data_IF_517771895576
#
_entry.id   IF_517771895576
#
_cell.length_a   1.000
_cell.length_b   1.000
_cell.length_c   1.000
_cell.angle_alpha   90.00
_cell.angle_beta   90.00
_cell.angle_gamma   90.00
#
_symmetry.space_group_name_H-M   'P 1'
#
loop_
_entity.id
_entity.type
_entity.pdbx_description
1 polymer ?
#
# COMPACT_ATOMS: atom_id res chain seq x y z
N UNK A 1 -31.23 14.09 12.66
CA UNK A 1 -29.81 13.43 12.60
C UNK A 1 -29.43 12.08 11.88
N UNK A 2 -29.78 10.62 11.84
CA UNK A 2 -29.45 9.79 11.35
C UNK A 2 -29.97 9.84 9.61
N UNK A 3 -31.03 10.26 9.55
CA UNK A 3 -31.26 10.03 8.19
C UNK A 3 -30.42 11.03 6.84
N UNK A 4 -30.46 12.12 8.29
CA UNK A 4 -29.03 13.71 7.21
C UNK A 4 -27.72 13.15 7.21
N UNK A 5 -27.11 11.98 7.94
CA UNK A 5 -26.39 11.32 7.59
C UNK A 5 -26.06 10.27 6.48
N UNK A 6 -26.79 9.37 6.67
CA UNK A 6 -27.15 8.48 5.57
C UNK A 6 -27.42 8.65 4.18
N UNK A 7 -28.10 10.38 4.29
CA UNK A 7 -28.34 10.61 2.90
C UNK A 7 -26.72 11.40 1.88
N UNK A 8 -26.53 12.01 2.92
CA UNK A 8 -25.00 12.49 3.01
C UNK A 8 -23.55 11.81 1.95
N UNK A 9 -23.72 10.64 3.16
CA UNK A 9 -23.59 9.00 2.28
C UNK A 9 -23.72 8.53 1.53
N UNK A 10 -25.09 8.50 1.19
CA UNK A 10 -25.43 7.87 0.06
C UNK A 10 -25.16 9.52 -1.41
N UNK A 11 -25.35 10.35 -1.08
CA UNK A 11 -25.05 11.37 -2.11
C UNK A 11 -23.79 11.11 -2.45
N UNK A 12 -22.97 10.95 -1.41
CA UNK A 12 -20.76 10.42 -1.76
C UNK A 12 -20.17 9.39 -2.17
N UNK A 13 -20.99 8.64 -1.81
CA UNK A 13 -21.21 6.85 -2.41
C UNK A 13 -21.37 6.91 -3.94
N UNK A 14 -22.60 7.27 -4.62
CA UNK A 14 -23.17 7.48 -5.72
C UNK A 14 -21.91 8.53 -6.66
N UNK A 15 -21.43 9.03 -6.39
CA UNK A 15 -20.42 10.18 -6.97
C UNK A 15 -19.06 9.24 -6.96
N UNK A 16 -18.69 8.38 -5.99
CA UNK A 16 -17.64 7.66 -5.99
C UNK A 16 -17.62 6.34 -6.74
N UNK A 17 -18.23 5.33 -6.60
CA UNK A 17 -18.28 4.02 -6.89
C UNK A 17 -18.38 4.09 -8.55
N UNK A 18 -19.06 4.87 -9.08
CA UNK A 18 -18.44 4.59 -10.68
C UNK A 18 -17.38 4.40 -10.85
N UNK A 19 -16.71 5.94 -10.70
CA UNK A 19 -15.53 6.55 -11.02
C UNK A 19 -14.39 5.26 -10.65
N UNK A 20 -14.42 4.53 -9.26
CA UNK A 20 -14.00 3.69 -9.13
C UNK A 20 -13.60 2.50 -9.65
N UNK A 21 -14.60 2.15 -9.72
CA UNK A 21 -14.85 0.86 -11.08
C UNK A 21 -14.35 1.10 -12.44
N UNK A 22 -14.76 2.47 -12.23
CA UNK A 22 -13.87 2.35 -14.27
C UNK A 22 -12.34 2.48 -14.05
N UNK A 23 -12.03 3.13 -13.50
CA UNK A 23 -10.67 3.27 -12.49
C UNK A 23 -10.03 1.76 -12.33
N UNK A 24 -10.53 0.67 -11.70
CA UNK A 24 -10.12 0.14 -11.63
C UNK A 24 -9.95 -1.25 -12.44
N UNK A 25 -11.08 -0.88 -13.74
CA UNK A 25 -11.09 -2.00 -14.55
C UNK A 25 -9.81 -1.27 -15.92
N UNK A 26 -9.52 -0.20 -15.15
CA UNK A 26 -8.61 0.34 -16.76
C UNK A 26 -7.22 0.16 -16.39
N UNK A 27 -7.14 -0.40 -14.82
CA UNK A 27 -5.75 -0.82 -14.36
C UNK A 27 -5.07 -2.07 -14.47
N UNK A 28 -6.56 -3.04 -14.20
CA UNK A 28 -6.55 -4.42 -14.42
C UNK A 28 -5.98 -4.62 -15.91
N UNK A 29 -6.71 -4.20 -17.05
CA UNK A 29 -6.83 -3.66 -18.22
C UNK A 29 -5.43 -3.39 -18.86
N UNK A 30 -4.73 -2.68 -18.46
CA UNK A 30 -3.32 -2.65 -18.25
C UNK A 30 -2.36 -3.72 -17.70
N UNK A 31 -2.79 -4.51 -16.61
CA UNK A 31 -1.72 -5.76 -15.94
C UNK A 31 -2.66 -6.48 -17.53
N UNK A 32 -3.49 -6.82 -17.76
CA UNK A 32 -3.91 -7.74 -18.60
C UNK A 32 -3.00 -7.71 -19.80
N UNK A 33 -2.99 -6.81 -20.51
CA UNK A 33 -1.93 -6.04 -21.18
C UNK A 33 -0.46 -6.66 -21.81
N UNK A 34 -0.11 -6.81 -20.49
CA UNK A 34 1.59 -7.33 -20.17
C UNK A 34 2.25 -5.88 -19.77
N UNK A 35 1.51 -4.72 -19.86
CA UNK A 35 2.53 -3.68 -19.58
C UNK A 35 3.47 -3.99 -18.75
N UNK A 36 2.69 -4.07 -16.92
CA UNK A 36 3.62 -4.58 -15.95
C UNK A 36 4.64 -5.17 -16.24
N UNK A 37 4.48 -6.47 -17.17
CA UNK A 37 5.29 -7.32 -17.38
C UNK A 37 6.71 -6.76 -18.06
N UNK A 38 6.28 -6.33 -18.85
CA UNK A 38 7.47 -5.65 -19.33
C UNK A 38 8.24 -4.84 -18.99
N UNK A 39 7.82 -4.33 -17.77
CA UNK A 39 8.95 -3.95 -16.74
C UNK A 39 9.93 -5.01 -15.93
N UNK A 40 9.31 -6.14 -16.42
CA UNK A 40 10.17 -7.34 -15.39
C UNK A 40 11.60 -7.19 -15.99
N UNK A 41 11.75 -7.29 -17.02
CA UNK A 41 13.66 -6.77 -17.61
C UNK A 41 14.45 -6.09 -17.08
N UNK A 42 13.91 -4.94 -16.61
CA UNK A 42 14.44 -3.85 -15.46
C UNK A 42 14.43 -4.83 -14.27
N UNK A 43 14.00 -5.66 -13.85
CA UNK A 43 14.21 -5.96 -12.50
C UNK A 43 16.18 -6.90 -12.44
N UNK A 44 16.17 -7.51 -13.32
CA UNK A 44 17.75 -8.28 -14.04
C UNK A 44 18.75 -7.09 -13.55
N UNK A 45 18.99 -6.05 -13.74
CA UNK A 45 20.04 -5.60 -13.36
C UNK A 45 19.68 -4.43 -11.52
N UNK A 46 18.90 -5.00 -10.79
CA UNK A 46 18.68 -4.88 -9.34
C UNK A 46 19.06 -6.10 -8.85
N UNK A 47 18.42 -7.17 -9.36
CA UNK A 47 18.91 -8.39 -8.69
C UNK A 47 20.65 -8.63 -8.70
N UNK A 48 21.22 -8.36 -9.95
CA UNK A 48 22.38 -7.75 -10.27
C UNK A 48 23.22 -7.15 -9.05
N UNK A 49 22.83 -6.32 -8.90
CA UNK A 49 23.76 -5.34 -8.37
C UNK A 49 23.44 -5.52 -6.47
N UNK A 50 21.92 -5.86 -6.07
CA UNK A 50 21.74 -6.74 -4.54
C UNK A 50 22.56 -8.14 -4.18
N UNK A 51 23.32 -8.69 -5.19
CA UNK A 51 23.94 -10.21 -5.20
C UNK A 51 22.83 -11.03 -5.05
N UNK A 52 21.75 -10.44 -5.66
CA UNK A 52 20.59 -11.82 -5.34
C UNK A 52 20.35 -12.83 -6.64
N UNK A 53 19.79 -14.01 -6.23
CA UNK A 53 20.15 -15.12 -7.67
C UNK A 53 18.77 -14.85 -8.55
N UNK A 54 18.87 -15.09 -9.74
CA UNK A 54 17.93 -15.38 -10.69
C UNK A 54 16.70 -15.53 -9.87
N UNK A 55 16.50 -16.98 -9.25
CA UNK A 55 15.43 -16.88 -8.98
C UNK A 55 14.79 -16.46 -8.08
N UNK A 56 15.02 -15.76 -7.36
CA UNK A 56 14.93 -14.48 -6.65
C UNK A 56 13.78 -13.44 -7.05
N UNK A 57 14.68 -13.28 -8.73
CA UNK A 57 13.86 -12.40 -9.56
C UNK A 57 12.67 -12.68 -10.42
N UNK A 58 12.88 -14.15 -10.54
CA UNK A 58 11.48 -14.54 -10.96
C UNK A 58 10.23 -14.43 -9.66
N UNK A 59 10.45 -14.73 -8.28
CA UNK A 59 9.71 -14.52 -6.91
C UNK A 59 9.63 -13.15 -6.93
N UNK A 60 9.96 -11.85 -7.40
CA UNK A 60 9.73 -10.45 -7.20
C UNK A 60 9.02 -10.28 -8.44
N UNK A 61 8.84 -11.08 -9.95
CA UNK A 61 8.29 -10.79 -10.86
C UNK A 61 6.73 -11.08 -10.27
N UNK A 62 6.64 -12.35 -9.96
CA UNK A 62 5.23 -12.69 -9.34
C UNK A 62 4.80 -12.08 -8.22
N UNK A 63 5.42 -11.39 -7.70
CA UNK A 63 5.35 -10.57 -6.26
C UNK A 63 4.16 -9.26 -6.94
N UNK A 64 4.20 -8.90 -8.08
CA UNK A 64 3.53 -8.07 -8.94
C UNK A 64 1.78 -8.86 -9.06
N UNK A 65 1.44 -9.73 -9.17
CA UNK A 65 0.56 -10.75 -9.50
C UNK A 65 -0.41 -10.80 -7.81
N UNK A 66 1.01 -11.28 -7.06
CA UNK A 66 0.73 -12.40 -5.94
C UNK A 66 1.38 -12.24 -4.77
N UNK A 67 1.59 -11.49 -3.77
CA UNK A 67 2.81 -10.68 -3.01
C UNK A 67 3.37 -12.29 -2.17
N UNK A 68 1.94 -12.90 -1.96
CA UNK A 68 1.58 -14.21 -1.16
C UNK A 68 2.48 -15.12 -1.98
N UNK A 69 2.34 -15.12 -3.18
CA UNK A 69 3.13 -16.21 -4.21
C UNK A 69 4.29 -16.22 -4.27
N UNK A 70 4.98 -14.79 -4.27
CA UNK A 70 6.23 -14.52 -4.22
C UNK A 70 6.93 -14.83 -3.30
N UNK A 71 6.41 -14.44 -2.17
CA UNK A 71 6.92 -14.85 -0.52
C UNK A 71 7.34 -16.06 -0.51
N UNK A 72 6.23 -16.82 -0.99
CA UNK A 72 6.32 -18.36 -0.78
C UNK A 72 7.31 -18.97 -1.53
N UNK A 73 7.76 -18.70 -3.06
CA UNK A 73 8.60 -18.93 -3.53
C UNK A 73 10.35 -18.92 -3.03
N UNK A 74 9.98 -17.16 -2.17
CA UNK A 74 11.22 -17.01 -1.90
C UNK A 74 11.57 -18.28 -0.25
N UNK A 75 10.33 -18.47 0.48
CA UNK A 75 10.49 -19.48 1.52
C UNK A 75 10.73 -20.72 0.77
N UNK A 76 10.20 -21.22 -0.22
CA UNK A 76 10.53 -22.48 -0.77
C UNK A 76 12.44 -22.65 -1.41
N UNK A 77 12.41 -21.51 -1.90
CA UNK A 77 14.24 -21.73 -2.32
C UNK A 77 14.69 -21.54 -0.91
N UNK A 78 14.78 -21.45 0.03
CA UNK A 78 15.33 -21.69 1.50
C UNK A 78 14.76 -22.63 2.23
N UNK A 79 13.91 -23.67 2.14
CA UNK A 79 13.58 -24.77 2.56
C UNK A 79 14.71 -25.90 1.53
N UNK A 80 14.78 -25.23 0.01
CA UNK A 80 15.41 -25.82 -0.90
C UNK A 80 17.00 -25.92 -0.69
N UNK A 81 17.44 -25.14 0.36
CA UNK A 81 18.69 -24.67 0.59
C UNK A 81 19.61 -23.78 -0.59
N UNK A 82 18.75 -23.42 -1.48
CA UNK A 82 19.16 -22.75 -2.38
C UNK A 82 19.99 -21.28 -2.13
N UNK A 83 19.05 -20.94 -1.15
CA UNK A 83 19.49 -19.41 -0.26
C UNK A 83 19.21 -19.48 1.22
N UNK A 84 20.64 -19.00 1.76
CA UNK A 84 20.52 -18.30 3.06
C UNK A 84 19.68 -17.91 3.29
N UNK A 85 19.37 -18.12 4.88
CA UNK A 85 18.81 -16.91 5.88
C UNK A 85 18.51 -15.54 5.51
N UNK A 86 20.14 -15.18 5.22
CA UNK A 86 20.39 -13.92 5.03
C UNK A 86 20.52 -13.18 3.66
N UNK A 87 20.01 -13.77 2.72
CA UNK A 87 19.58 -13.74 1.19
C UNK A 87 18.07 -14.12 0.77
N UNK A 88 17.67 -14.41 2.07
CA UNK A 88 15.85 -14.92 1.89
C UNK A 88 15.23 -13.20 2.90
N UNK A 89 16.12 -13.39 3.75
CA UNK A 89 15.29 -12.01 4.45
C UNK A 89 16.29 -10.51 3.67
N UNK A 90 17.25 -10.71 2.64
CA UNK A 90 17.10 -9.37 1.42
C UNK A 90 15.98 -9.61 0.41
N UNK A 91 15.86 -10.74 0.26
CA UNK A 91 14.56 -11.01 -1.05
C UNK A 91 13.47 -11.00 -0.63
N UNK A 92 13.04 -10.92 0.39
CA UNK A 92 11.57 -11.12 0.91
C UNK A 92 11.53 -9.34 1.06
N UNK A 93 12.67 -8.81 1.18
CA UNK A 93 12.44 -6.90 2.04
C UNK A 93 12.42 -6.57 0.22
N UNK A 94 12.98 -6.90 -0.58
CA UNK A 94 13.20 -6.73 -1.93
C UNK A 94 11.73 -7.12 -2.47
N UNK A 95 11.46 -8.07 -2.76
CA UNK A 95 10.07 -8.72 -2.75
C UNK A 95 8.81 -7.67 -2.64
N UNK A 96 8.84 -6.81 -1.47
CA UNK A 96 8.07 -5.88 -0.56
C UNK A 96 7.50 -4.92 -1.56
N UNK A 97 8.34 -4.21 -3.05
CA UNK A 97 8.16 -3.45 -3.25
C UNK A 97 6.52 -3.72 -4.56
N UNK A 98 6.30 -4.63 -5.34
CA UNK A 98 5.45 -5.14 -5.68
C UNK A 98 4.09 -4.97 -4.97
N UNK A 99 4.08 -5.01 -3.36
CA UNK A 99 2.76 -5.01 -2.57
C UNK A 99 2.71 -3.85 -2.66
N UNK A 100 3.60 -2.61 -2.54
CA UNK A 100 3.38 -1.31 -2.65
C UNK A 100 2.97 -0.91 -3.86
N UNK A 101 3.19 -1.51 -4.89
CA UNK A 101 2.58 -1.39 -6.28
C UNK A 101 1.04 -1.97 -6.46
N UNK A 102 1.01 -2.59 -6.31
CA UNK A 102 -0.50 -3.59 -5.50
C UNK A 102 -1.58 -2.63 -4.81
N UNK A 103 -0.90 -2.12 -4.21
CA UNK A 103 -1.80 -0.99 -2.88
C UNK A 103 -1.99 0.58 -3.74
N UNK A 104 -0.86 0.87 -4.71
CA UNK A 104 -1.18 1.99 -5.35
C UNK A 104 -2.30 1.66 -6.43
N UNK A 105 -1.64 0.84 -7.18
CA UNK A 105 -2.76 -0.13 -8.60
C UNK A 105 -4.28 0.19 -8.31
N UNK A 106 -4.89 -0.33 -6.79
CA UNK A 106 -6.19 -0.49 -5.87
C UNK A 106 -6.39 0.50 -6.01
N UNK A 107 -5.65 1.67 -5.00
CA UNK A 107 -6.11 2.92 -4.58
C UNK A 107 -6.10 3.73 -5.03
N UNK A 108 -5.45 4.34 -6.40
CA UNK A 108 -4.88 5.27 -7.65
C UNK A 108 -6.24 5.64 -7.57
N UNK A 109 -7.42 4.77 -8.06
CA UNK A 109 -8.28 5.84 -8.28
C UNK A 109 -9.52 6.33 -7.55
N UNK A 110 -9.65 5.11 -6.39
CA UNK A 110 -10.12 5.86 -5.36
C UNK A 110 -9.51 7.50 -4.59
N UNK A 111 -8.25 7.65 -4.67
CA UNK A 111 -7.68 8.59 -4.34
C UNK A 111 -7.56 9.98 -5.04
N UNK A 112 -7.25 9.53 -6.12
CA UNK A 112 -7.91 10.62 -7.59
C UNK A 112 -9.36 11.07 -7.52
N UNK A 113 -10.55 10.28 -7.19
CA UNK A 113 -11.50 10.93 -7.55
C UNK A 113 -11.84 11.73 -6.15
N UNK A 114 -11.16 11.24 -4.53
CA UNK A 114 -11.88 11.53 -3.24
C UNK A 114 -10.22 13.01 -3.03
N UNK A 115 -9.18 13.23 -3.66
CA UNK A 115 -8.31 13.80 -3.45
C UNK A 115 -7.67 14.62 -4.33
N UNK A 116 -7.86 14.21 -5.64
CA UNK A 116 -7.46 14.96 -6.84
C UNK A 116 -5.74 15.02 -6.60
N UNK A 117 -5.22 16.39 -7.09
CA UNK A 117 -4.10 16.22 -6.88
C UNK A 117 -3.67 16.03 -5.71
N UNK A 118 -3.50 16.55 -4.45
CA UNK A 118 -3.50 15.75 -3.05
C UNK A 118 -2.98 14.59 -2.80
N UNK A 119 -4.10 13.54 -3.42
CA UNK A 119 -4.22 12.43 -3.87
C UNK A 119 -3.20 11.61 -4.48
N UNK A 120 -2.59 12.59 -5.52
CA UNK A 120 -1.75 11.89 -6.52
C UNK A 120 -0.46 12.26 -5.57
N UNK A 121 -0.07 13.60 -5.37
CA UNK A 121 1.04 13.40 -3.99
C UNK A 121 1.49 12.50 -3.48
N UNK A 122 -0.01 11.97 -2.15
CA UNK A 122 0.19 10.99 -1.04
C UNK A 122 0.74 9.71 -1.95
N UNK A 123 0.39 9.92 -3.06
CA UNK A 123 0.63 8.47 -3.67
C UNK A 123 2.33 8.32 -4.28
N UNK A 124 2.40 9.30 -4.80
CA UNK A 124 3.85 9.66 -5.23
C UNK A 124 4.94 9.49 -3.71
N UNK A 125 4.85 9.82 -2.70
CA UNK A 125 5.34 9.70 -1.32
C UNK A 125 5.21 7.92 -1.10
N UNK A 126 4.26 7.39 -1.13
CA UNK A 126 3.95 6.31 -0.91
C UNK A 126 5.01 5.28 -2.20
N UNK A 127 5.02 5.67 -3.03
CA UNK A 127 5.73 4.64 -4.36
C UNK A 127 6.99 5.61 -3.64
N UNK A 128 7.51 6.55 -3.24
CA UNK A 128 9.04 6.62 -2.94
C UNK A 128 9.39 6.38 -1.90
N UNK A 129 8.53 6.10 -0.59
CA UNK A 129 9.10 5.44 0.05
C UNK A 129 9.46 3.98 -0.20
N UNK A 130 8.30 3.00 -1.29
CA UNK A 130 8.33 2.11 -1.23
C UNK A 130 10.01 1.70 -2.31
N UNK A 131 10.44 2.77 -3.26
CA UNK A 131 11.43 2.99 -4.03
C UNK A 131 12.84 2.74 -3.29
N UNK A 132 12.46 4.07 -2.26
CA UNK A 132 14.00 4.01 -1.48
C UNK A 132 13.90 2.80 -0.26
N UNK A 133 12.76 1.79 0.20
CA UNK A 133 12.93 1.04 0.85
C UNK A 133 13.86 -0.29 0.21
N UNK A 134 13.26 -0.66 -0.68
CA UNK A 134 13.74 -1.71 -2.06
C UNK A 134 15.00 -1.56 -2.56
N UNK A 135 15.63 0.26 -2.47
CA UNK A 135 16.99 0.38 -2.79
C UNK A 135 17.89 0.32 -1.64
N UNK A 136 17.68 0.64 -0.23
CA UNK A 136 18.16 0.51 0.94
C UNK A 136 17.88 -1.08 0.62
N UNK A 137 17.53 -2.42 0.30
CA UNK A 137 17.04 -3.15 1.02
C UNK A 137 18.44 -4.40 0.06
N UNK A 138 18.26 -3.54 -1.49
CA UNK A 138 19.08 -4.20 -2.74
C UNK A 138 20.51 -3.56 -1.79
N UNK A 139 20.91 -2.35 -1.58
CA UNK A 139 22.08 -2.18 -1.04
C UNK A 139 22.75 -2.69 0.07
N UNK A 140 21.75 -3.44 1.07
CA UNK A 140 22.01 -4.01 2.35
C UNK A 140 22.75 -5.43 1.70
N UNK A 141 21.74 -5.91 0.47
CA UNK A 141 22.36 -7.42 -0.09
C UNK A 141 23.60 -7.44 -0.61
N UNK A 142 23.35 -5.96 -1.20
CA UNK A 142 25.03 -5.55 -1.94
C UNK A 142 26.23 -6.13 -0.62
N UNK A 143 25.63 -5.57 0.42
CA UNK A 143 27.25 -5.40 1.50
C UNK A 143 27.06 -7.08 2.50
N UNK A 144 26.09 -7.64 2.47
CA UNK A 144 25.61 -8.82 3.28
C UNK A 144 25.70 -10.13 2.46
N UNK A 145 25.92 -10.08 0.62
CA UNK A 145 25.45 -11.38 -0.03
C UNK A 145 27.14 -11.07 -0.63
N UNK A 146 27.69 -12.21 -0.76
CA UNK A 146 28.20 -12.32 -1.45
C UNK A 146 28.05 -12.16 -3.34
N UNK A 147 28.97 -12.02 -4.26
CA UNK A 147 28.64 -11.35 -5.80
C UNK A 147 28.36 -12.78 -6.61
N UNK A 148 26.81 -12.98 -7.10
CA UNK A 148 26.70 -13.97 -7.90
C UNK A 148 26.29 -13.96 -8.96
N UNK A 149 26.69 -14.59 -9.80
CA UNK A 149 26.64 -14.98 -11.56
C UNK A 149 25.06 -14.87 -11.69
N UNK A 150 24.28 -14.26 -12.03
CA UNK A 150 22.96 -13.96 -12.56
C UNK A 150 22.31 -13.95 -14.04
N UNK A 151 22.17 -14.95 -14.55
CA UNK A 151 21.54 -14.84 -15.79
C UNK A 151 20.15 -14.40 -16.19
N UNK A 152 20.06 -13.98 -17.15
CA UNK A 152 18.67 -13.21 -17.41
C UNK A 152 17.76 -14.14 -18.06
N UNK A 153 17.04 -14.27 -17.21
CA UNK A 153 15.59 -15.17 -17.40
C UNK A 153 14.60 -14.69 -18.57
N UNK A 154 15.01 -14.68 -19.73
CA UNK A 154 13.71 -14.46 -20.89
C UNK A 154 12.82 -15.26 -20.68
N UNK A 155 11.61 -14.60 -20.39
CA UNK A 155 10.50 -15.59 -20.25
C UNK A 155 9.43 -15.06 -20.94
N UNK A 156 9.39 -15.82 -21.94
CA UNK A 156 8.03 -15.50 -22.83
C UNK A 156 6.70 -15.01 -22.44
N UNK A 157 6.81 -13.50 -23.07
CA UNK A 157 5.48 -13.16 -22.16
C UNK A 157 4.26 -13.23 -23.48
N UNK A 158 3.57 -14.06 -22.84
CA UNK A 158 2.37 -13.74 -23.89
C UNK A 158 1.25 -12.85 -23.42
N UNK A 159 1.08 -11.77 -24.17
CA UNK A 159 0.34 -10.97 -24.32
C UNK A 159 -1.25 -11.02 -24.68
N UNK A 160 -2.09 -10.62 -23.86
CA UNK A 160 -3.68 -11.10 -24.83
C UNK A 160 -3.73 -10.02 -25.45
N UNK A 161 -4.59 -10.10 -26.30
CA UNK A 161 -5.07 -9.34 -27.40
C UNK A 161 -6.11 -8.00 -27.17
N UNK A 162 -6.37 -7.09 -27.25
CA UNK A 162 -6.88 -5.90 -26.25
C UNK A 162 -8.85 -6.67 -26.17
N UNK A 163 -9.35 -7.13 -26.86
CA UNK A 163 -10.26 -7.94 -26.26
C UNK A 163 -10.36 -8.79 -25.30
N UNK A 164 -9.42 -9.57 -25.42
CA UNK A 164 -9.17 -10.89 -24.50
C UNK A 164 -8.94 -10.14 -22.97
N UNK A 165 -7.97 -9.22 -22.73
CA UNK A 165 -7.41 -8.48 -22.20
C UNK A 165 -8.84 -7.58 -21.00
N UNK A 166 -9.69 -7.17 -22.22
CA UNK A 166 -10.95 -6.41 -21.67
C UNK A 166 -11.24 -7.33 -20.78
N UNK A 167 -11.58 -8.45 -21.69
CA UNK A 167 -12.65 -9.52 -21.19
C UNK A 167 -12.21 -9.52 -19.62
N UNK A 168 -10.93 -10.29 -19.43
CA UNK A 168 -9.87 -10.89 -18.26
C UNK A 168 -10.09 -9.58 -17.55
N UNK A 169 -10.07 -8.60 -17.49
CA UNK A 169 -9.81 -7.33 -17.20
C UNK A 169 -11.23 -7.32 -15.82
N UNK A 170 -11.92 -7.37 -16.57
CA UNK A 170 -13.77 -7.07 -15.79
C UNK A 170 -13.90 -8.06 -15.16
N UNK A 171 -12.81 -9.42 -15.38
CA UNK A 171 -13.74 -10.43 -14.72
C UNK A 171 -12.72 -10.41 -13.20
N UNK A 172 -10.99 -10.24 -13.72
CA UNK A 172 -10.11 -9.73 -12.70
C UNK A 172 -10.73 -8.88 -11.48
N UNK A 173 -11.11 -8.07 -12.29
CA UNK A 173 -11.52 -6.65 -11.08
C UNK A 173 -12.77 -6.82 -10.50
N UNK A 174 -13.26 -8.49 -10.41
CA UNK A 174 -14.33 -8.46 -9.57
C UNK A 174 -13.91 -8.85 -8.06
N UNK A 175 -12.85 -9.18 -7.81
CA UNK A 175 -11.99 -9.40 -6.76
C UNK A 175 -11.90 -8.35 -5.77
N UNK A 176 -11.08 -6.88 -6.24
CA UNK A 176 -11.27 -5.79 -5.95
C UNK A 176 -12.10 -5.25 -5.50
N UNK A 177 -12.89 -4.92 -6.67
CA UNK A 177 -14.33 -4.43 -6.16
C UNK A 177 -15.31 -4.74 -5.27
N UNK A 178 -15.27 -5.79 -5.09
CA UNK A 178 -16.22 -6.67 -4.47
C UNK A 178 -15.34 -6.52 -2.52
N UNK A 179 -13.85 -6.04 -2.44
CA UNK A 179 -13.80 -6.24 -1.42
C UNK A 179 -13.60 -4.28 -1.32
N UNK A 180 -13.13 -3.67 -2.11
CA UNK A 180 -13.19 -1.84 -1.81
C UNK A 180 -14.93 -1.63 -1.57
N UNK A 181 -15.72 -1.67 -2.56
CA UNK A 181 -16.90 -1.34 -1.84
C UNK A 181 -18.09 -1.53 -1.11
N UNK A 182 -17.87 -2.44 -0.75
CA UNK A 182 -18.80 -3.09 0.69
C UNK A 182 -18.02 -2.32 1.84
N UNK A 183 -16.73 -2.35 1.98
CA UNK A 183 -15.68 -1.27 2.83
C UNK A 183 -16.05 -0.19 2.77
N UNK A 184 -15.89 0.49 1.54
CA UNK A 184 -16.48 1.52 1.30
C UNK A 184 -17.64 2.29 1.78
N UNK A 185 -18.66 1.28 1.19
CA UNK A 185 -20.20 2.17 1.99
C UNK A 185 -20.30 1.89 3.56
N UNK A 186 -19.72 0.80 4.17
CA UNK A 186 -19.53 0.53 5.81
C UNK A 186 -19.29 1.90 5.99
N UNK A 187 -17.80 2.12 5.52
CA UNK A 187 -17.06 3.15 6.38
C UNK A 187 -17.46 4.58 6.04
N UNK A 188 -18.31 4.79 4.75
CA UNK A 188 -19.01 5.97 4.98
C UNK A 188 -19.88 6.30 5.56
N UNK A 189 -20.98 5.06 5.86
CA UNK A 189 -22.03 5.17 6.94
C UNK A 189 -21.84 5.14 8.12
N UNK A 190 -20.64 4.52 8.94
CA UNK A 190 -20.06 4.45 10.25
C UNK A 190 -19.73 6.07 10.03
N UNK A 191 -18.66 6.35 9.71
CA UNK A 191 -17.97 7.59 9.66
C UNK A 191 -18.95 8.59 9.34
N UNK A 192 -19.81 9.18 8.33
CA UNK A 192 -20.79 9.98 8.43
C UNK A 192 -21.81 10.15 9.90
N UNK A 193 -22.22 8.69 10.39
CA UNK A 193 -23.07 8.84 11.64
C UNK A 193 -22.09 8.96 12.96
N UNK A 194 -20.97 8.83 12.82
CA UNK A 194 -19.92 9.04 14.05
C UNK A 194 -19.54 10.95 14.19
N UNK A 195 -19.31 11.42 12.91
CA UNK A 195 -19.77 12.93 12.56
C UNK A 195 -20.60 13.27 13.14
N UNK A 196 -21.96 13.05 12.58
CA UNK A 196 -23.51 13.69 13.38
C UNK A 196 -23.40 13.30 14.55
N UNK A 197 -23.15 12.26 15.35
CA UNK A 197 -23.04 12.13 16.89
C UNK A 197 -21.85 13.11 17.87
N UNK A 198 -20.84 13.81 17.06
CA UNK A 198 -20.04 14.54 17.60
C UNK A 198 -18.94 13.45 18.10
N UNK A 199 -18.57 12.39 17.96
CA UNK A 199 -17.73 11.21 18.00
C UNK A 199 -16.00 12.01 18.16
N UNK A 200 -15.90 12.48 16.97
CA UNK A 200 -14.75 12.85 16.56
C UNK A 200 -14.15 14.36 17.61
N UNK A 201 -15.07 15.03 17.95
CA UNK A 201 -14.87 15.80 18.82
C UNK A 201 -14.65 15.77 20.11
N UNK A 202 -15.68 14.59 20.59
CA UNK A 202 -14.91 13.83 21.98
C UNK A 202 -13.73 13.29 22.23
N UNK A 203 -13.25 12.98 20.96
CA UNK A 203 -11.79 11.96 20.39
C UNK A 203 -10.82 13.24 20.41
N UNK A 204 -11.10 14.09 20.16
CA UNK A 204 -9.90 15.37 19.74
C UNK A 204 -10.22 15.97 21.38
N UNK A 205 -11.07 15.99 22.37
CA UNK A 205 -10.83 16.55 23.22
C UNK A 205 -9.70 15.44 24.29
N UNK A 206 -9.70 14.50 24.39
CA UNK A 206 -8.93 13.33 24.84
C UNK A 206 -7.08 13.63 24.25
N UNK A 207 -7.49 13.76 22.75
CA UNK A 207 -6.02 13.43 21.96
C UNK A 207 -5.37 14.93 22.29
N UNK A 208 -5.76 15.86 21.91
CA UNK A 208 -5.09 17.01 22.72
C UNK A 208 -3.71 17.21 22.84
N UNK A 209 -3.34 16.50 23.71
CA UNK A 209 -1.92 16.32 24.76
C UNK A 209 -0.89 15.63 24.10
N UNK A 210 -1.58 14.79 22.98
CA UNK A 210 -0.27 14.21 22.43
C UNK A 210 0.64 14.87 22.01
N UNK A 211 2.18 14.68 21.79
CA UNK A 211 3.11 15.48 21.37
C UNK A 211 3.17 15.39 19.81
N UNK A 212 2.85 14.18 19.58
CA UNK A 212 2.85 13.90 18.10
C UNK A 212 1.44 14.78 17.46
N UNK A 213 0.30 14.98 17.91
CA UNK A 213 -0.79 15.25 17.37
C UNK A 213 -0.59 16.90 17.46
N UNK A 214 0.39 17.60 18.45
CA UNK A 214 -0.05 19.11 18.59
C UNK A 214 1.02 19.83 17.28
N UNK A 215 1.11 19.21 16.55
CA UNK A 215 1.53 19.86 15.01
C UNK A 215 0.69 19.77 14.11
N UNK A 216 -0.69 19.09 14.25
CA UNK A 216 -1.54 19.01 13.65
C UNK A 216 -2.99 19.24 13.95
N UNK A 217 -3.85 19.95 13.10
CA UNK A 217 -4.95 20.48 13.13
C UNK A 217 -6.06 19.72 13.86
N UNK A 218 -7.00 19.84 14.56
CA UNK A 218 -7.86 19.13 15.60
C UNK A 218 -8.85 18.29 14.34
N UNK A 219 -8.67 18.54 13.15
CA UNK A 219 -9.50 17.95 12.02
C UNK A 219 -8.83 17.05 11.75
N UNK A 220 -7.35 16.98 12.25
CA UNK A 220 -6.77 15.45 11.57
C UNK A 220 -7.13 14.40 12.23
N UNK A 221 -7.91 14.61 13.54
CA UNK A 221 -8.12 13.30 14.13
C UNK A 221 -9.24 12.81 13.86
N UNK A 222 -10.19 12.84 13.33
CA UNK A 222 -11.14 11.99 12.29
C UNK A 222 -10.64 10.97 11.30
N UNK A 223 -9.60 11.11 10.76
CA UNK A 223 -8.86 10.73 9.48
C UNK A 223 -7.76 9.64 9.92
N UNK A 224 -6.88 9.48 11.40
CA UNK A 224 -6.25 9.24 12.05
C UNK A 224 -7.37 8.00 12.45
N UNK A 225 -8.43 8.42 13.17
CA UNK A 225 -9.12 7.48 14.48
C UNK A 225 -9.66 6.52 13.13
N UNK A 226 -10.26 6.82 11.64
CA UNK A 226 -10.70 6.44 10.61
C UNK A 226 -9.42 5.08 9.95
N UNK A 227 -8.66 5.40 9.98
CA UNK A 227 -7.32 4.64 9.65
C UNK A 227 -7.11 3.15 10.60
N UNK A 228 -7.64 3.21 11.82
CA UNK A 228 -7.95 2.22 12.55
C UNK A 228 -8.78 1.18 12.17
N UNK A 229 -9.82 1.79 11.70
CA UNK A 229 -10.90 0.99 10.93
C UNK A 229 -11.07 0.47 9.87
N UNK A 230 -10.37 1.63 8.82
CA UNK A 230 -10.44 1.53 7.27
C UNK A 230 -9.57 2.70 6.53
N UNK A 231 -8.77 1.99 5.64
CA UNK A 231 -8.02 2.79 4.63
C UNK A 231 -8.98 4.32 4.02
N UNK A 232 -9.79 3.66 3.35
CA UNK A 232 -10.89 3.51 2.31
C UNK A 232 -11.75 4.96 3.60
N UNK A 233 -12.07 4.73 4.60
CA UNK A 233 -12.69 5.54 5.35
C UNK A 233 -12.00 6.47 5.74
N UNK A 234 -10.59 6.46 5.85
CA UNK A 234 -9.61 7.74 5.97
C UNK A 234 -9.18 8.98 5.07
N UNK A 235 -9.74 8.09 3.72
CA UNK A 235 -9.62 8.79 2.27
C UNK A 235 -10.76 9.24 2.38
N UNK A 236 -11.91 8.81 2.60
CA UNK A 236 -13.20 9.64 2.38
C UNK A 236 -13.11 10.79 3.49
N UNK A 237 -12.96 10.71 4.51
CA UNK A 237 -12.99 11.31 5.20
C UNK A 237 -12.24 13.03 4.85
N UNK A 238 -10.85 12.55 4.76
CA UNK A 238 -10.19 13.65 4.40
C UNK A 238 -10.25 14.03 2.74
N UNK A 239 -10.94 13.19 2.06
CA UNK A 239 -11.77 14.28 0.81
C UNK A 239 -12.46 15.05 1.15
N UNK A 240 -13.47 14.77 2.42
CA UNK A 240 -14.35 15.69 2.39
C UNK A 240 -13.60 17.33 2.92
N UNK A 241 -13.37 17.02 4.41
CA UNK A 241 -12.08 17.81 4.64
C UNK A 241 -11.59 18.84 3.88
N UNK A 242 -11.23 18.37 2.47
CA UNK A 242 -10.35 18.86 1.48
C UNK A 242 -11.01 19.25 0.76
N UNK A 243 -12.45 19.16 0.21
CA UNK A 243 -13.43 19.91 -0.41
C UNK A 243 -14.06 20.82 0.27
N UNK A 244 -14.31 21.02 1.50
CA UNK A 244 -14.92 21.90 2.40
C UNK A 244 -13.68 22.49 2.82
N UNK A 245 -12.52 22.61 2.53
CA UNK A 245 -11.61 23.52 2.66
C UNK A 245 -11.04 23.75 4.32
N UNK A 246 -11.62 22.86 5.09
CA UNK A 246 -11.41 22.89 6.21
C UNK A 246 -9.59 22.40 6.63
N UNK A 247 -9.38 21.50 5.93
CA UNK A 247 -7.42 20.93 5.62
C UNK A 247 -6.90 21.52 4.05
N UNK A 248 -5.99 21.77 4.32
CA UNK A 248 -5.21 21.78 3.28
C UNK A 248 -4.61 20.61 2.53
N UNK A 249 -4.02 20.85 1.78
CA UNK A 249 -3.25 19.52 0.99
C UNK A 249 -2.26 19.02 1.62
N UNK A 250 -1.42 20.33 2.12
CA UNK A 250 -0.05 19.52 3.10
C UNK A 250 -0.31 18.58 4.73
N UNK A 251 -1.40 19.22 4.80
CA UNK A 251 -2.02 18.83 6.56
C UNK A 251 -2.87 17.32 6.26
N UNK A 252 -3.88 17.16 5.13
CA UNK A 252 -4.01 15.89 4.36
C UNK A 252 -3.02 14.90 3.86
N UNK A 253 -1.67 15.43 3.09
CA UNK A 253 -1.08 14.03 3.11
C UNK A 253 -0.47 13.66 4.36
N UNK A 254 0.04 14.68 5.35
CA UNK A 254 0.89 14.18 6.57
C UNK A 254 -0.27 13.74 7.34
N UNK A 255 -1.18 14.05 7.72
CA UNK A 255 -2.23 13.30 8.04
C UNK A 255 -2.60 11.93 7.86
N UNK A 256 -3.10 11.47 6.75
CA UNK A 256 -2.74 10.38 6.23
C UNK A 256 -1.42 9.70 6.40
N UNK A 257 -0.34 9.69 5.88
CA UNK A 257 0.80 8.85 6.19
C UNK A 257 0.91 9.07 7.83
N UNK A 258 0.62 9.86 8.47
CA UNK A 258 0.74 9.62 10.12
C UNK A 258 -0.04 8.64 10.29
N UNK A 259 -1.66 8.50 9.98
CA UNK A 259 -2.15 7.51 10.62
C UNK A 259 -1.84 6.42 10.16
N UNK A 260 -1.54 6.44 9.15
CA UNK A 260 -0.87 5.06 8.19
C UNK A 260 0.23 4.24 9.44
N UNK A 261 1.07 5.00 9.48
CA UNK A 261 2.40 4.83 10.74
C UNK A 261 1.82 4.06 12.08
N UNK A 262 0.63 4.92 12.37
CA UNK A 262 -0.16 4.65 13.96
C UNK A 262 -1.07 3.05 13.66
N UNK A 263 -1.69 3.40 12.47
CA UNK A 263 -2.47 1.78 12.15
C UNK A 263 -1.90 0.85 11.98
N UNK A 264 -0.48 1.08 11.77
CA UNK A 264 0.71 -0.27 11.38
C UNK A 264 0.74 -1.66 12.59
N UNK A 265 0.64 -1.27 14.04
CA UNK A 265 0.35 -1.69 15.31
C UNK A 265 -0.72 -2.61 15.12
N UNK A 266 -1.87 -1.91 14.40
CA UNK A 266 -3.10 -3.18 14.58
C UNK A 266 -2.77 -3.85 13.66
N UNK A 267 -2.29 -3.98 12.13
CA UNK A 267 -2.17 -4.89 11.21
C UNK A 267 -0.68 -6.27 11.63
N UNK A 268 -0.13 -5.68 12.48
CA UNK A 268 0.47 -6.97 13.04
C UNK A 268 0.16 -8.43 13.40
N UNK A 269 -1.06 -8.19 14.12
CA UNK A 269 -2.11 -8.98 14.39
C UNK A 269 -2.58 -9.95 12.87
N UNK A 270 -2.06 -9.29 11.68
CA UNK A 270 -2.41 -10.59 10.27
C UNK A 270 -0.99 -10.22 9.83
N UNK A 271 0.16 -9.68 9.98
CA UNK A 271 1.37 -10.07 9.23
C UNK A 271 2.40 -10.89 10.03
N UNK A 272 2.47 -10.91 11.66
CA UNK A 272 2.68 -12.14 12.46
C UNK A 272 2.52 -13.34 11.65
N UNK A 273 1.26 -13.97 11.49
CA UNK A 273 0.68 -15.08 11.54
C UNK A 273 1.37 -15.39 9.61
N UNK A 274 1.30 -14.28 9.44
CA UNK A 274 1.32 -14.47 7.72
C UNK A 274 2.63 -14.36 7.73
N UNK A 275 3.59 -14.07 8.20
CA UNK A 275 5.51 -14.27 7.44
C UNK A 275 5.85 -15.48 8.23
N UNK A 276 5.07 -15.85 9.81
CA UNK A 276 5.62 -17.02 10.44
C UNK A 276 5.22 -17.90 9.93
N UNK A 277 3.83 -18.20 9.34
CA UNK A 277 3.22 -19.27 8.26
C UNK A 277 4.14 -19.69 6.47
N UNK A 278 4.81 -18.81 6.49
CA UNK A 278 5.33 -18.99 5.04
C UNK A 278 6.64 -19.01 5.47
N UNK A 279 7.35 -18.69 6.22
CA UNK A 279 9.06 -18.75 6.82
C UNK A 279 9.06 -19.88 7.49
N UNK A 280 10.30 -19.87 8.44
CA UNK A 280 10.45 -20.42 9.88
C UNK A 280 9.93 -19.60 10.58
N UNK A 281 9.52 -19.73 11.82
CA UNK A 281 8.64 -18.63 13.03
C UNK A 281 9.90 -18.00 13.61
N UNK A 282 11.17 -17.77 13.54
CA UNK A 282 12.44 -17.10 13.46
C UNK A 282 12.72 -16.25 12.32
N UNK A 283 12.93 -16.93 11.35
CA UNK A 283 13.20 -16.17 10.34
C UNK A 283 11.93 -15.25 9.85
N UNK A 284 10.58 -15.69 9.32
CA UNK A 284 9.42 -15.32 9.11
C UNK A 284 9.28 -13.24 10.22
N UNK A 285 9.37 -13.81 11.72
CA UNK A 285 9.65 -12.71 12.84
C UNK A 285 10.80 -11.61 12.24
N UNK A 286 11.65 -11.99 12.04
CA UNK A 286 13.09 -11.29 11.56
C UNK A 286 12.43 -10.30 10.35
N UNK A 287 11.96 -10.87 9.50
CA UNK A 287 11.74 -10.42 7.98
C UNK A 287 10.66 -9.39 8.40
N UNK A 288 9.21 -10.20 9.26
CA UNK A 288 8.36 -8.72 9.05
C UNK A 288 9.04 -7.99 10.56
N UNK A 289 9.45 -8.01 11.46
CA UNK A 289 10.05 -6.60 11.62
C UNK A 289 10.78 -5.67 11.45
N UNK A 290 11.91 -6.34 10.41
CA UNK A 290 12.89 -5.37 9.82
C UNK A 290 12.26 -4.73 8.52
N UNK A 291 11.24 -5.50 8.42
CA UNK A 291 9.88 -4.88 6.74
C UNK A 291 8.79 -3.64 7.29
N UNK A 292 8.90 -4.09 8.53
CA UNK A 292 8.12 -2.82 9.18
C UNK A 292 8.80 -1.94 9.99
N UNK A 293 9.91 -1.73 10.52
CA UNK A 293 10.88 -0.69 10.97
C UNK A 293 11.57 -0.19 10.03
N UNK A 294 11.84 -0.21 8.79
CA UNK A 294 11.72 -0.04 7.96
C UNK A 294 10.82 0.73 6.92
N UNK A 295 9.88 0.44 6.68
CA UNK A 295 8.78 0.70 6.11
C UNK A 295 8.13 1.87 7.34
N UNK A 296 7.83 1.96 8.30
CA UNK A 296 7.20 2.85 8.74
C UNK A 296 8.66 4.52 9.72
N UNK A 297 9.70 3.69 9.56
CA UNK A 297 10.61 4.50 9.88
C UNK A 297 11.23 5.32 8.83
N UNK A 298 11.04 5.03 7.31
CA UNK A 298 11.12 5.73 6.30
C UNK A 298 9.50 6.95 6.51
N UNK A 299 8.83 6.60 6.37
CA UNK A 299 7.46 7.48 6.47
C UNK A 299 7.49 7.89 7.46
N UNK A 300 8.06 7.76 8.60
CA UNK A 300 8.27 8.90 9.66
C UNK A 300 9.24 9.97 9.31
N UNK A 301 10.43 9.77 9.05
CA UNK A 301 11.45 10.57 8.07
C UNK A 301 10.33 11.40 7.12
N UNK A 302 10.24 10.60 5.85
CA UNK A 302 9.17 11.70 5.16
C UNK A 302 8.01 12.70 5.89
N UNK A 303 7.24 12.03 6.95
CA UNK A 303 6.65 13.31 7.92
C UNK A 303 7.38 14.30 8.12
N UNK A 304 7.67 14.26 9.05
CA UNK A 304 9.02 15.29 9.64
C UNK A 304 9.95 16.03 8.36
N UNK A 305 10.34 15.52 7.71
CA UNK A 305 10.84 16.10 6.16
C UNK A 305 9.51 17.27 5.55
N UNK A 306 8.22 16.63 5.44
CA UNK A 306 7.27 17.59 4.57
C UNK A 306 6.75 18.24 5.94
N UNK A 307 6.82 18.61 7.13
CA UNK A 307 6.28 18.96 8.29
C UNK A 307 7.04 20.32 7.98
N UNK A 308 8.30 19.89 7.58
CA UNK A 308 9.63 21.39 7.72
C UNK A 308 9.77 21.95 6.33
N UNK A 309 9.55 21.26 5.45
CA UNK A 309 10.28 22.24 3.99
C UNK A 309 8.81 22.02 2.90
N UNK A 310 8.27 21.37 3.44
CA UNK A 310 6.93 22.03 2.32
C UNK A 310 5.57 23.01 3.25
#
# INVERSE_FOLDING_TARGET
MWFNALLLALQYLLSVIPATIAGIILMELLIEMGWVQKLGFITAPFMRFGHLREEVGVSFFVSFGSPTAGNSMVAELNKKGLIDDKETLVASLVTSFPATFIFVRDLTPVLVILLGTTGIIYLGIVVGVGLLRTAISLALGRFLLPPKKTAIIQQDIKTKKFKDALQSAILSSWIPLRNIIPTMIIAAIIVFQLIDIGFFDMLSAYLKDLPVLKSLPVQALPIIAAWFASNIGAYTIAGKLLADGIMTSKEIVITLLLGRVLSSMVRLRFTIPYYTGIFSPKLGMQIMLLATLMQEGLTIIVIVFLSVFW
#
